data_IF_760747882571
#
_entry.id   IF_760747882571
#
_cell.length_a   1.000
_cell.length_b   1.000
_cell.length_c   1.000
_cell.angle_alpha   90.00
_cell.angle_beta   90.00
_cell.angle_gamma   90.00
#
_symmetry.space_group_name_H-M   'P 1'
#
loop_
_entity.id
_entity.type
_entity.pdbx_description
1 polymer ?
#
# COMPACT_ATOMS: atom_id res chain seq x y z
N UNK A 1 74.81 9.54 14.23
CA UNK A 1 74.29 7.86 14.92
C UNK A 1 73.64 7.28 13.20
N UNK A 2 74.55 6.46 12.75
CA UNK A 2 74.28 5.50 11.89
C UNK A 2 75.05 3.68 11.87
N UNK A 3 74.80 3.19 10.99
CA UNK A 3 74.68 1.49 11.60
C UNK A 3 74.19 0.64 12.16
N UNK A 4 73.37 -0.20 11.62
CA UNK A 4 73.23 -1.66 10.89
C UNK A 4 74.29 -2.90 11.32
N UNK A 5 73.53 -3.62 11.82
CA UNK A 5 73.55 -4.95 11.01
C UNK A 5 72.43 -6.26 11.92
N UNK A 6 72.15 -6.89 11.08
CA UNK A 6 71.44 -8.37 11.28
C UNK A 6 71.61 -9.29 11.59
N UNK A 7 70.98 -10.70 12.35
CA UNK A 7 71.64 -12.02 12.19
C UNK A 7 70.42 -12.57 12.87
N UNK A 8 69.08 -12.72 12.64
CA UNK A 8 69.00 -14.39 11.41
C UNK A 8 68.88 -15.73 12.87
N UNK A 9 67.70 -15.96 13.20
CA UNK A 9 66.59 -17.10 13.25
C UNK A 9 67.98 -17.99 14.29
N UNK A 10 66.49 -19.06 14.91
CA UNK A 10 66.35 -20.26 14.71
C UNK A 10 64.92 -20.77 15.76
N UNK A 11 64.00 -21.21 15.30
CA UNK A 11 63.68 -22.25 15.24
C UNK A 11 62.62 -23.23 16.56
N UNK A 12 61.77 -23.24 16.79
CA UNK A 12 61.03 -23.67 17.53
C UNK A 12 59.52 -24.64 16.84
N UNK A 13 59.73 -26.08 17.08
CA UNK A 13 58.58 -26.69 16.48
C UNK A 13 57.99 -26.89 17.74
N UNK A 14 56.75 -26.86 17.46
CA UNK A 14 55.67 -28.15 17.98
C UNK A 14 54.24 -27.68 17.28
N UNK A 15 54.64 -29.09 16.54
CA UNK A 15 52.78 -29.85 16.21
C UNK A 15 52.10 -30.18 17.08
N UNK A 16 50.72 -29.95 16.48
CA UNK A 16 50.05 -31.24 16.36
C UNK A 16 48.27 -30.80 16.62
N UNK A 17 47.45 -30.66 15.69
CA UNK A 17 45.90 -31.23 15.90
C UNK A 17 45.58 -32.43 15.58
N UNK A 18 46.06 -34.12 15.83
CA UNK A 18 45.25 -34.77 14.99
C UNK A 18 43.76 -35.17 15.99
N UNK A 19 42.63 -34.86 14.99
CA UNK A 19 41.42 -35.76 14.83
C UNK A 19 40.68 -35.58 14.07
N UNK A 20 40.59 -35.54 12.67
CA UNK A 20 39.57 -35.84 12.11
C UNK A 20 38.84 -37.37 12.52
N UNK A 21 37.38 -36.72 12.62
CA UNK A 21 36.82 -38.06 12.66
C UNK A 21 35.23 -37.74 11.90
N UNK A 22 34.83 -37.86 10.99
CA UNK A 22 33.92 -38.07 10.64
C UNK A 22 32.75 -39.17 11.55
N UNK A 23 31.95 -38.99 11.51
CA UNK A 23 30.07 -39.95 11.30
C UNK A 23 28.85 -39.28 11.56
N UNK A 24 28.72 -38.91 10.36
CA UNK A 24 27.70 -40.26 10.07
C UNK A 24 26.07 -39.75 10.65
N UNK A 25 24.90 -39.61 9.15
CA UNK A 25 23.85 -39.05 9.56
C UNK A 25 23.17 -40.20 9.89
N UNK A 26 21.48 -40.29 10.75
CA UNK A 26 20.67 -41.12 10.07
C UNK A 26 19.75 -40.41 9.66
N UNK A 27 19.17 -40.56 7.97
CA UNK A 27 18.20 -40.78 7.34
C UNK A 27 17.12 -40.91 8.25
N UNK A 28 15.95 -40.36 8.66
CA UNK A 28 14.49 -40.82 8.99
C UNK A 28 13.52 -40.75 7.87
N UNK A 29 13.38 -41.52 7.04
CA UNK A 29 12.31 -41.91 6.41
C UNK A 29 11.05 -42.17 7.16
N UNK A 30 10.27 -41.49 7.18
CA UNK A 30 8.85 -42.42 7.42
C UNK A 30 8.08 -41.77 6.63
N UNK A 31 7.61 -42.85 5.30
CA UNK A 31 6.12 -43.09 4.39
C UNK A 31 5.13 -43.23 5.07
N UNK A 32 4.32 -42.16 4.88
CA UNK A 32 3.32 -42.71 5.60
C UNK A 32 1.67 -42.19 4.12
N UNK A 33 1.54 -43.27 3.03
CA UNK A 33 0.54 -42.74 1.87
C UNK A 33 -0.88 -43.42 2.74
N UNK A 34 -1.39 -42.03 2.46
CA UNK A 34 -3.16 -42.11 2.03
C UNK A 34 -3.88 -42.51 2.93
N UNK A 35 -5.39 -42.28 2.51
CA UNK A 35 -5.89 -41.21 1.35
C UNK A 35 -7.00 -40.56 1.41
N UNK A 36 -7.74 -39.46 0.89
CA UNK A 36 -8.80 -39.51 0.52
C UNK A 36 -9.86 -38.97 1.31
N UNK A 37 -10.03 -37.47 1.34
CA UNK A 37 -11.19 -36.61 1.58
C UNK A 37 -11.80 -35.44 0.73
N UNK A 38 -12.62 -35.90 -0.40
CA UNK A 38 -13.06 -35.67 -1.35
C UNK A 38 -14.48 -34.26 -0.71
N UNK A 39 -14.43 -33.28 -0.25
CA UNK A 39 -15.16 -32.30 0.30
C UNK A 39 -14.92 -31.26 -0.96
N UNK A 40 -16.33 -31.45 -2.21
CA UNK A 40 -16.50 -31.04 -3.23
C UNK A 40 -17.26 -29.73 -2.89
N UNK A 41 -16.53 -28.56 -3.18
CA UNK A 41 -17.20 -27.05 -2.96
C UNK A 41 -17.25 -25.84 -4.08
N UNK A 42 -17.04 -27.10 -5.21
CA UNK A 42 -16.53 -26.37 -6.21
C UNK A 42 -18.03 -25.47 -6.99
N UNK A 43 -18.43 -24.20 -6.51
CA UNK A 43 -19.44 -23.48 -6.62
C UNK A 43 -19.64 -23.27 -7.93
N UNK A 44 -20.15 -23.94 -8.71
CA UNK A 44 -20.39 -23.54 -10.99
C UNK A 44 -20.98 -21.99 -10.74
N UNK A 45 -19.70 -21.61 -11.28
CA UNK A 45 -19.60 -20.18 -11.88
C UNK A 45 -20.48 -20.70 -13.03
N UNK A 46 -22.02 -20.02 -13.48
CA UNK A 46 -22.46 -20.65 -15.09
C UNK A 46 -21.93 -19.19 -15.66
N UNK A 47 -21.06 -19.83 -17.16
CA UNK A 47 -20.99 -18.10 -18.10
C UNK A 47 -21.98 -17.64 -18.51
N UNK A 48 -22.05 -16.42 -17.67
CA UNK A 48 -23.61 -15.83 -18.79
C UNK A 48 -23.13 -15.43 -20.27
N UNK A 49 -23.82 -15.88 -20.75
CA UNK A 49 -24.01 -16.03 -22.46
C UNK A 49 -24.16 -14.54 -23.13
N UNK A 50 -23.03 -13.79 -23.86
CA UNK A 50 -22.73 -12.71 -24.79
C UNK A 50 -23.41 -13.03 -26.03
N UNK A 51 -25.10 -12.48 -26.33
CA UNK A 51 -25.74 -12.44 -27.29
C UNK A 51 -24.69 -11.45 -27.71
N UNK A 52 -24.08 -11.71 -28.87
CA UNK A 52 -23.45 -10.90 -30.44
C UNK A 52 -24.90 -10.81 -31.52
N UNK A 53 -25.18 -9.38 -32.09
CA UNK A 53 -25.52 -9.64 -33.13
C UNK A 53 -26.57 -7.97 -33.29
N UNK A 54 -26.42 -6.90 -33.90
CA UNK A 54 -26.98 -6.10 -34.41
C UNK A 54 -26.03 -5.27 -35.31
N UNK A 55 -25.61 -5.63 -35.95
CA UNK A 55 -24.27 -4.53 -36.79
C UNK A 55 -25.56 -3.83 -37.57
N UNK A 56 -25.60 -2.69 -37.71
CA UNK A 56 -26.36 -1.73 -38.77
C UNK A 56 -25.51 -0.28 -38.59
N UNK A 57 -25.30 0.13 -39.62
CA UNK A 57 -24.26 1.24 -39.65
C UNK A 57 -25.40 2.39 -40.20
N UNK A 58 -25.36 3.44 -40.20
CA UNK A 58 -25.86 4.72 -40.63
C UNK A 58 -25.74 5.89 -39.72
N UNK A 59 -25.16 6.89 -40.40
CA UNK A 59 -25.65 8.77 -40.41
C UNK A 59 -25.47 9.04 -39.29
N UNK A 60 -24.32 9.95 -38.97
CA UNK A 60 -24.62 11.41 -38.50
C UNK A 60 -25.04 12.43 -39.34
N UNK A 61 -26.40 12.76 -39.02
CA UNK A 61 -27.10 14.08 -39.15
C UNK A 61 -26.86 14.99 -38.45
N UNK A 62 -26.36 15.88 -38.34
CA UNK A 62 -26.17 17.66 -37.54
C UNK A 62 -27.58 17.70 -38.25
N UNK A 63 -28.45 18.12 -37.11
CA UNK A 63 -29.41 18.89 -37.12
C UNK A 63 -29.10 20.48 -36.92
N UNK A 64 -29.06 21.41 -38.34
CA UNK A 64 -28.94 23.00 -37.66
C UNK A 64 -30.46 23.26 -37.97
N UNK A 65 -31.13 24.38 -36.39
CA UNK A 65 -31.47 24.14 -36.46
C UNK A 65 -31.77 25.76 -37.26
N UNK A 66 -32.62 26.18 -38.17
CA UNK A 66 -32.11 26.89 -38.86
C UNK A 66 -33.58 28.34 -38.28
N UNK A 67 -32.85 29.59 -38.30
CA UNK A 67 -33.56 30.48 -37.71
C UNK A 67 -34.65 30.82 -38.73
N UNK A 68 -35.83 30.74 -37.93
CA UNK A 68 -37.44 31.74 -38.66
C UNK A 68 -37.74 32.80 -38.17
N UNK A 69 -37.30 34.04 -38.52
CA UNK A 69 -38.65 34.89 -39.07
C UNK A 69 -39.59 35.61 -38.64
N UNK A 70 -39.41 36.97 -38.03
CA UNK A 70 -40.47 37.47 -37.37
C UNK A 70 -41.96 38.45 -38.06
N UNK A 71 -42.52 38.04 -38.09
CA UNK A 71 -43.79 38.78 -38.29
C UNK A 71 -44.76 39.41 -37.44
N UNK A 72 -44.69 40.74 -37.18
CA UNK A 72 -45.19 41.65 -36.79
C UNK A 72 -47.07 41.31 -36.70
N UNK A 73 -47.53 41.46 -35.35
CA UNK A 73 -48.80 41.50 -35.15
C UNK A 73 -49.64 42.12 -34.31
N UNK A 74 -49.94 43.40 -34.41
CA UNK A 74 -50.49 44.31 -33.19
C UNK A 74 -51.30 43.72 -32.95
N UNK A 75 -52.17 43.26 -31.56
CA UNK A 75 -53.35 43.25 -31.10
C UNK A 75 -53.08 44.13 -29.49
N UNK A 76 -53.21 45.22 -29.35
CA UNK A 76 -53.88 46.09 -28.54
C UNK A 76 -55.30 45.50 -27.58
N UNK A 77 -54.94 45.06 -26.89
CA UNK A 77 -56.29 44.79 -25.56
C UNK A 77 -56.11 45.32 -24.33
N UNK A 78 -55.97 47.00 -23.95
CA UNK A 78 -56.36 47.06 -23.18
C UNK A 78 -57.45 46.28 -21.73
N UNK A 79 -57.25 45.82 -20.93
CA UNK A 79 -57.85 45.39 -19.83
C UNK A 79 -57.36 45.49 -18.43
N UNK A 80 -57.43 46.91 -17.59
CA UNK A 80 -57.31 46.56 -16.29
C UNK A 80 -56.17 46.48 -15.26
N UNK A 81 -55.24 47.08 -14.30
CA UNK A 81 -54.66 47.34 -13.65
C UNK A 81 -55.05 46.42 -12.52
N UNK A 82 -54.37 44.89 -11.98
CA UNK A 82 -54.72 44.44 -11.10
C UNK A 82 -53.04 43.91 -10.21
N UNK A 83 -52.23 44.99 -9.44
CA UNK A 83 -50.91 44.11 -8.51
C UNK A 83 -50.43 43.44 -8.98
N UNK A 84 -49.44 43.75 -9.13
CA UNK A 84 -48.19 43.00 -9.44
C UNK A 84 -47.15 42.77 -8.45
N UNK A 85 -48.35 41.80 -7.51
CA UNK A 85 -47.12 41.33 -6.30
C UNK A 85 -47.36 39.62 -6.06
N UNK A 86 -47.42 38.72 -7.25
CA UNK A 86 -46.74 37.43 -7.17
C UNK A 86 -45.76 37.15 -6.12
N UNK A 87 -45.56 36.86 -5.10
CA UNK A 87 -44.64 36.56 -3.88
C UNK A 87 -43.86 35.47 -4.73
N UNK A 88 -42.53 35.97 -4.82
CA UNK A 88 -41.44 35.02 -5.03
C UNK A 88 -41.31 33.56 -4.94
N UNK A 89 -42.32 33.23 -5.11
CA UNK A 89 -41.83 31.21 -5.21
C UNK A 89 -40.56 30.77 -4.89
N UNK A 90 -39.98 31.00 -3.80
CA UNK A 90 -38.46 30.40 -3.64
C UNK A 90 -38.86 28.82 -3.55
N UNK A 91 -38.49 28.63 -4.62
CA UNK A 91 -38.68 26.79 -4.57
C UNK A 91 -37.51 26.11 -4.19
N UNK A 92 -37.84 25.44 -2.94
CA UNK A 92 -36.44 25.01 -2.45
C UNK A 92 -35.49 24.60 -2.87
N UNK A 93 -34.51 24.71 -2.95
CA UNK A 93 -33.09 24.32 -3.95
C UNK A 93 -33.08 22.29 -4.07
N UNK A 94 -33.49 22.25 -5.41
CA UNK A 94 -33.42 20.52 -5.83
C UNK A 94 -32.60 19.51 -5.19
N UNK A 95 -33.02 19.10 -4.39
CA UNK A 95 -31.88 18.03 -4.15
C UNK A 95 -31.35 17.30 -4.66
N UNK A 96 -30.08 17.84 -4.76
CA UNK A 96 -30.01 15.78 -5.88
C UNK A 96 -29.41 15.29 -5.19
N UNK A 97 -30.02 13.73 -4.85
CA UNK A 97 -29.51 12.61 -4.09
C UNK A 97 -28.99 12.08 -5.17
N UNK A 98 -27.65 11.87 -4.55
CA UNK A 98 -26.91 11.21 -5.06
C UNK A 98 -27.22 9.51 -4.86
N UNK A 99 -26.38 8.90 -5.70
CA UNK A 99 -27.06 6.96 -5.88
C UNK A 99 -26.38 6.33 -4.43
N UNK A 100 -26.71 5.52 -4.03
CA UNK A 100 -26.30 5.12 -2.65
C UNK A 100 -24.96 4.68 -2.47
N UNK A 101 -25.03 4.30 -3.13
CA UNK A 101 -23.39 3.65 -3.46
C UNK A 101 -22.06 4.79 -3.24
N UNK A 102 -22.65 5.75 -3.87
CA UNK A 102 -21.62 7.22 -4.01
C UNK A 102 -21.77 7.56 -2.68
N UNK A 103 -22.81 7.91 -1.94
CA UNK A 103 -23.09 8.32 -0.45
C UNK A 103 -22.11 7.54 0.51
N UNK A 104 -22.31 6.12 0.21
CA UNK A 104 -21.73 5.31 1.05
C UNK A 104 -20.48 5.15 0.77
N UNK A 105 -19.67 5.18 -0.44
CA UNK A 105 -18.08 5.41 -0.65
C UNK A 105 -17.78 6.63 -0.15
N UNK A 106 -18.20 7.89 -0.23
CA UNK A 106 -18.41 8.99 0.87
C UNK A 106 -17.80 9.49 2.05
N UNK A 107 -18.91 8.49 2.65
CA UNK A 107 -18.99 8.11 4.00
C UNK A 107 -17.68 7.59 4.55
N UNK A 108 -17.23 6.32 3.92
CA UNK A 108 -16.00 5.90 4.29
C UNK A 108 -14.69 6.33 4.13
N UNK A 109 -14.95 7.40 3.03
CA UNK A 109 -13.86 8.17 2.77
C UNK A 109 -13.25 9.05 4.00
N UNK A 110 -14.59 9.51 4.80
CA UNK A 110 -14.78 10.95 5.62
C UNK A 110 -14.38 10.30 6.96
N UNK A 111 -14.56 8.74 7.11
CA UNK A 111 -14.60 7.78 8.19
C UNK A 111 -12.84 7.52 8.29
N UNK A 112 -12.43 7.65 7.28
CA UNK A 112 -10.71 6.92 6.71
C UNK A 112 -9.57 8.22 7.22
N UNK A 113 -10.68 9.40 6.91
CA UNK A 113 -9.64 10.95 7.20
C UNK A 113 -9.91 11.29 8.34
N UNK A 114 -11.22 11.31 9.04
CA UNK A 114 -11.30 11.16 10.99
C UNK A 114 -10.43 10.19 11.78
N UNK A 115 -10.30 8.82 11.38
CA UNK A 115 -9.60 7.87 11.44
C UNK A 115 -7.42 8.51 12.12
N UNK A 116 -7.35 8.82 10.38
CA UNK A 116 -6.03 9.62 10.24
C UNK A 116 -5.75 10.16 11.07
N UNK A 117 -6.17 11.53 10.97
CA UNK A 117 -6.39 12.99 11.35
C UNK A 117 -6.28 12.71 13.19
N UNK A 118 -6.75 12.13 13.82
CA UNK A 118 -7.03 11.49 15.36
C UNK A 118 -5.25 10.97 15.79
N UNK A 119 -5.24 10.27 14.93
CA UNK A 119 -3.70 9.29 14.94
C UNK A 119 -2.57 10.50 15.22
N UNK A 120 -2.79 11.44 13.89
CA UNK A 120 -1.90 12.07 13.59
C UNK A 120 -1.85 13.83 14.97
N UNK A 121 -2.62 13.63 15.44
CA UNK A 121 -2.88 14.76 16.54
C UNK A 121 -1.89 14.25 17.90
N UNK A 122 -2.10 13.18 17.96
CA UNK A 122 -1.41 11.45 19.21
C UNK A 122 -0.20 11.91 19.29
N UNK A 123 0.34 11.58 17.56
CA UNK A 123 1.89 11.33 17.31
C UNK A 123 2.01 11.66 15.72
N UNK A 124 3.35 12.64 16.57
CA UNK A 124 4.22 12.91 14.81
C UNK A 124 4.62 11.67 14.21
N UNK A 125 4.01 11.18 13.00
CA UNK A 125 4.76 10.68 12.75
C UNK A 125 5.61 10.82 10.78
N UNK A 126 6.66 10.47 10.73
CA UNK A 126 7.59 11.12 9.83
C UNK A 126 7.21 10.40 8.29
N UNK A 127 7.28 10.88 7.26
CA UNK A 127 6.64 10.67 6.25
C UNK A 127 7.94 9.04 5.79
N UNK A 128 7.41 8.23 5.76
CA UNK A 128 8.34 6.79 5.18
C UNK A 128 8.12 6.71 3.93
N UNK A 129 9.26 6.49 2.96
CA UNK A 129 9.39 6.45 1.51
C UNK A 129 9.85 5.20 1.13
N UNK A 130 9.49 4.05 0.16
CA UNK A 130 10.60 3.29 -0.18
C UNK A 130 11.67 3.84 -0.42
N UNK A 131 13.05 2.66 -0.23
CA UNK A 131 14.14 3.24 0.05
C UNK A 131 14.72 3.95 1.10
N UNK A 132 13.95 4.29 2.19
CA UNK A 132 14.37 4.85 3.51
C UNK A 132 15.03 3.71 4.15
N UNK A 133 15.90 4.05 5.26
CA UNK A 133 16.37 3.03 6.51
C UNK A 133 15.19 3.50 7.62
N UNK A 134 14.87 2.66 8.24
CA UNK A 134 14.27 3.08 9.39
C UNK A 134 14.46 2.59 10.58
N UNK A 135 14.61 2.92 11.47
CA UNK A 135 14.75 2.57 13.02
C UNK A 135 13.42 2.93 13.66
N UNK A 136 12.54 1.80 14.17
CA UNK A 136 11.63 1.72 14.51
C UNK A 136 11.39 0.95 16.09
N UNK A 137 10.69 1.34 17.27
CA UNK A 137 10.75 0.66 18.51
C UNK A 137 9.03 0.12 18.49
N UNK A 138 9.27 -0.92 18.69
CA UNK A 138 7.85 -1.74 18.93
C UNK A 138 7.47 -2.17 19.77
N UNK A 139 6.16 -2.38 20.60
CA UNK A 139 5.70 -2.78 21.62
C UNK A 139 5.46 -4.10 21.32
N UNK A 140 5.75 -5.46 21.97
CA UNK A 140 5.42 -6.48 21.40
C UNK A 140 4.15 -6.98 22.36
N UNK A 141 3.01 -7.29 22.38
CA UNK A 141 2.05 -8.02 23.32
C UNK A 141 2.12 -8.75 24.18
N UNK A 142 3.00 -9.99 23.60
CA UNK A 142 3.76 -10.85 24.71
C UNK A 142 4.79 -10.46 25.30
N UNK A 143 5.78 -9.60 24.92
CA UNK A 143 6.49 -8.97 25.57
C UNK A 143 6.79 -7.47 26.07
N UNK A 144 5.71 -7.57 27.19
CA UNK A 144 5.26 -6.34 27.33
C UNK A 144 6.25 -5.72 28.25
N UNK A 145 7.14 -6.53 29.16
CA UNK A 145 8.59 -5.48 29.51
C UNK A 145 9.59 -4.63 28.98
N UNK A 146 9.36 -4.86 27.60
CA UNK A 146 10.69 -4.51 26.49
C UNK A 146 10.21 -3.96 25.61
N UNK A 147 10.59 -2.94 24.87
CA UNK A 147 10.38 -2.51 23.46
C UNK A 147 11.60 -3.00 22.57
N UNK A 148 10.74 -3.46 21.61
CA UNK A 148 11.82 -4.12 19.93
C UNK A 148 11.96 -2.85 19.16
N UNK A 149 13.40 -3.25 19.55
CA UNK A 149 13.70 -2.36 18.39
C UNK A 149 14.33 -3.13 16.84
N UNK A 150 13.67 -2.53 15.69
CA UNK A 150 13.77 -2.81 14.96
C UNK A 150 14.11 -1.86 13.72
N UNK A 151 15.36 -2.45 13.10
CA UNK A 151 15.73 -1.38 11.82
C UNK A 151 15.61 -2.41 10.68
N UNK A 152 15.74 -1.28 9.35
CA UNK A 152 15.83 -2.16 7.91
C UNK A 152 15.51 -1.47 6.95
N UNK A 153 15.30 -1.62 5.67
CA UNK A 153 15.14 -0.72 4.47
C UNK A 153 13.74 -0.80 4.42
N UNK A 154 12.80 -0.59 4.29
CA UNK A 154 11.21 0.00 3.82
C UNK A 154 11.56 -0.35 2.00
N UNK A 155 10.93 -1.56 1.80
CA UNK A 155 10.63 -2.05 0.79
C UNK A 155 9.65 -1.62 -0.17
N UNK A 156 8.47 -1.45 0.40
CA UNK A 156 6.97 -0.91 -0.21
C UNK A 156 6.49 -0.56 0.85
N UNK A 157 5.45 0.84 0.17
CA UNK A 157 4.45 1.50 0.77
C UNK A 157 3.42 1.09 0.27
N UNK A 158 1.86 0.67 1.16
CA UNK A 158 0.49 0.38 0.82
C UNK A 158 0.02 1.69 1.29
N UNK A 159 -0.49 2.81 0.81
CA UNK A 159 -1.89 4.03 1.00
C UNK A 159 -2.89 3.23 1.18
N UNK A 160 -3.83 3.26 2.81
CA UNK A 160 -4.65 2.57 2.22
C UNK A 160 -5.71 3.69 3.66
N UNK A 161 -5.07 4.90 4.00
CA UNK A 161 -6.28 5.66 5.13
C UNK A 161 -5.67 5.35 6.24
N UNK A 162 -6.46 4.71 7.32
CA UNK A 162 -5.71 3.84 8.78
C UNK A 162 -5.36 2.82 8.54
N UNK A 163 -5.15 2.18 6.91
CA UNK A 163 -4.61 0.80 7.07
C UNK A 163 -3.53 0.72 6.23
N UNK A 164 -2.88 2.77 6.26
CA UNK A 164 -1.61 2.41 5.63
C UNK A 164 -0.65 1.13 5.98
N UNK A 165 -0.13 0.67 5.38
CA UNK A 165 1.53 -0.28 5.86
C UNK A 165 2.69 0.41 4.95
N UNK A 166 3.56 -0.69 5.54
CA UNK A 166 5.11 -0.24 5.01
C UNK A 166 5.72 -1.81 5.32
N UNK A 167 6.50 -2.17 4.63
CA UNK A 167 7.12 -3.21 4.49
C UNK A 167 8.28 -3.06 4.69
N UNK A 168 9.08 -3.62 5.88
CA UNK A 168 10.26 -3.37 6.41
C UNK A 168 11.31 -4.79 5.80
N UNK A 169 12.09 -4.44 5.16
CA UNK A 169 13.44 -6.11 4.85
C UNK A 169 14.65 -5.71 6.21
N UNK A 170 15.12 -6.58 6.55
CA UNK A 170 16.60 -6.58 7.22
C UNK A 170 16.85 -7.91 7.01
N UNK A 171 18.13 -8.17 7.32
CA UNK A 171 18.91 -9.67 7.42
C UNK A 171 18.89 -9.86 8.57
N UNK A 172 18.58 -11.10 9.68
CA UNK A 172 18.57 -11.34 10.85
C UNK A 172 19.48 -12.92 10.96
N UNK A 173 20.74 -12.90 11.45
CA UNK A 173 21.51 -14.29 11.79
C UNK A 173 21.48 -14.63 9.85
N UNK A 174 21.92 -14.00 8.92
CA UNK A 174 22.09 -14.11 7.41
C UNK A 174 20.49 -14.24 6.78
N UNK A 175 19.44 -14.83 7.62
CA UNK A 175 18.44 -14.87 6.95
C UNK A 175 17.44 -13.33 6.74
N UNK A 176 17.12 -13.95 5.03
CA UNK A 176 16.14 -12.09 4.87
C UNK A 176 14.84 -12.24 5.64
N UNK A 177 14.74 -11.78 6.51
CA UNK A 177 13.34 -11.43 7.40
C UNK A 177 12.50 -10.24 6.76
N UNK A 178 11.16 -10.47 6.24
CA UNK A 178 10.67 -9.08 5.70
C UNK A 178 9.56 -9.07 6.93
N UNK A 179 9.04 -8.17 7.08
CA UNK A 179 7.83 -7.69 8.05
C UNK A 179 7.10 -6.73 7.91
N UNK A 180 5.71 -6.65 7.91
CA UNK A 180 4.86 -5.38 7.32
C UNK A 180 3.97 -5.07 8.40
N UNK A 181 4.02 -3.08 8.89
CA UNK A 181 3.90 -2.75 9.74
C UNK A 181 2.96 -1.74 9.75
N UNK A 182 1.52 -1.59 9.68
CA UNK A 182 0.52 -0.32 9.77
C UNK A 182 1.37 0.96 10.53
N UNK A 183 0.90 1.95 9.86
CA UNK A 183 1.83 3.11 9.67
C UNK A 183 1.14 3.81 11.13
N UNK A 184 0.28 3.50 11.22
CA UNK A 184 -0.77 4.21 12.26
C UNK A 184 -1.24 3.62 13.35
N UNK A 185 -0.29 2.49 13.63
CA UNK A 185 -0.48 1.30 15.14
C UNK A 185 -0.21 2.06 16.08
N UNK A 186 -1.29 1.92 17.20
CA UNK A 186 -0.49 2.57 19.32
C UNK A 186 0.27 1.09 19.22
N UNK A 187 1.11 0.40 18.81
CA UNK A 187 1.96 -0.79 19.24
C UNK A 187 3.35 -0.11 18.67
N UNK A 188 3.33 0.78 17.24
CA UNK A 188 4.49 1.72 17.05
C UNK A 188 4.90 2.85 17.92
N UNK A 189 5.72 2.90 18.78
CA UNK A 189 5.97 4.06 19.91
C UNK A 189 7.12 5.33 19.05
N UNK A 190 7.80 5.16 18.46
CA UNK A 190 8.79 5.82 17.86
C UNK A 190 9.10 4.64 16.60
N UNK A 191 9.12 6.14 15.16
CA UNK A 191 9.95 6.08 14.02
C UNK A 191 10.56 6.78 13.63
N UNK A 192 12.07 6.28 13.28
CA UNK A 192 13.41 7.17 13.07
C UNK A 192 13.44 6.87 11.40
N UNK A 193 13.81 7.90 10.91
CA UNK A 193 14.45 7.80 9.19
C UNK A 193 15.87 8.14 9.90
N UNK A 194 16.44 6.88 9.58
CA UNK A 194 17.81 6.72 9.67
C UNK A 194 18.96 7.45 8.30
N UNK A 195 18.63 6.88 7.36
CA UNK A 195 18.83 7.49 5.81
C UNK A 195 17.71 7.09 4.68
N UNK A 196 18.23 7.97 3.93
CA UNK A 196 17.49 7.71 2.88
C UNK A 196 18.04 7.71 1.28
N UNK A 197 17.92 6.84 0.82
CA UNK A 197 18.19 6.07 -0.66
C UNK A 197 17.54 6.50 -1.58
N UNK A 198 18.51 7.25 -2.57
CA UNK A 198 18.29 7.04 -4.49
C UNK A 198 17.39 6.02 -4.73
N UNK A 199 16.05 5.50 -5.03
CA UNK A 199 15.91 4.58 -5.41
C UNK A 199 14.66 4.85 -6.76
N UNK A 200 14.76 4.21 -7.79
CA UNK A 200 13.92 4.43 -9.37
C UNK A 200 12.77 4.22 -9.45
N UNK A 201 13.14 2.51 -8.25
CA UNK A 201 11.48 1.59 -8.43
C UNK A 201 10.55 2.16 -7.22
N UNK A 202 8.88 2.43 -7.06
CA UNK A 202 8.78 2.87 -6.08
C UNK A 202 8.24 1.26 -5.14
N UNK A 203 8.56 -0.24 -5.37
CA UNK A 203 8.37 -1.07 -4.74
C UNK A 203 9.97 -1.95 -5.35
N UNK A 204 10.69 -2.45 -4.26
CA UNK A 204 11.82 -2.84 -4.17
C UNK A 204 12.15 -4.09 -3.86
N UNK A 205 10.94 -4.52 -4.75
CA UNK A 205 11.17 -6.17 -4.54
C UNK A 205 12.27 -7.51 -4.79
N UNK A 206 13.13 -6.53 -5.82
CA UNK A 206 14.26 -6.70 -6.44
C UNK A 206 15.42 -6.99 -5.24
N UNK A 207 15.02 -6.21 -4.17
CA UNK A 207 15.92 -6.41 -3.02
C UNK A 207 15.81 -8.39 -2.41
N UNK A 208 14.80 -9.03 -2.74
CA UNK A 208 14.90 -10.36 -2.33
C UNK A 208 15.84 -11.22 -3.10
N UNK A 209 16.45 -11.16 -4.21
CA UNK A 209 17.41 -11.90 -4.76
C UNK A 209 18.75 -11.00 -4.60
N UNK A 210 18.70 -9.94 -3.95
CA UNK A 210 20.16 -9.22 -4.12
C UNK A 210 20.58 -9.40 -2.56
N UNK A 211 21.86 -10.17 -2.22
CA UNK A 211 22.02 -11.14 -1.17
C UNK A 211 22.36 -9.32 -0.26
N UNK A 212 23.07 -7.91 -0.51
CA UNK A 212 23.13 -7.07 -0.01
C UNK A 212 22.54 -5.62 -0.54
N UNK A 213 21.26 -5.08 -0.12
CA UNK A 213 20.70 -4.02 -0.99
C UNK A 213 21.50 -3.07 -1.15
N UNK A 214 22.09 -2.57 0.12
CA UNK A 214 22.46 -1.22 0.64
C UNK A 214 23.73 -1.23 1.47
N UNK A 215 24.83 -1.61 1.55
CA UNK A 215 26.01 -1.03 1.91
C UNK A 215 26.36 0.60 1.44
N UNK A 216 26.69 1.22 2.06
CA UNK A 216 26.91 2.72 1.66
C UNK A 216 27.95 2.63 1.07
#
# INVERSE_FOLDING_TARGET
MQSLARTVCRAGTRGNPLKLMDCAAPRVEQSFAEPLRSCSWIRQISPIIPRDGVQAYGFCTRALAARGFSTVGTAEVSVEDEDSSSPMVEHPPRIKFKRPDKTARHIMNILNKEAVDKVRTEKTIPDVQPGCIVQMRVQVPENKRRESTLKGIVIARRNAGIATTFRLRRLVAGVGVESVFPLYSPNIKEIKILDRKKVRRAKLYYLRDRMNALKK
#
